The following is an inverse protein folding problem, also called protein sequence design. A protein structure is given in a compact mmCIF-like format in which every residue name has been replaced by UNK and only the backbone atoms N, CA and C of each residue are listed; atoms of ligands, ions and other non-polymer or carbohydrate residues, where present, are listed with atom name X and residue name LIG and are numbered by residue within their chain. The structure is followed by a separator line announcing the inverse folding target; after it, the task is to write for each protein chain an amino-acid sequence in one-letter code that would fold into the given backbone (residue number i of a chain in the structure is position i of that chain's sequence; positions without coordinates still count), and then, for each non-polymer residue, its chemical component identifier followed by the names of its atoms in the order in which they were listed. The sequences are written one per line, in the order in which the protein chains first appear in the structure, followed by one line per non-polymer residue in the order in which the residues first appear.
data_IF_390414370400
#
_entry.id   IF_390414370400
#
_cell.length_a   1.000
_cell.length_b   1.000
_cell.length_c   1.000
_cell.angle_alpha   90.00
_cell.angle_beta   90.00
_cell.angle_gamma   90.00
#
_symmetry.space_group_name_H-M   'P 1'
#
loop_
_entity.id
_entity.type
_entity.pdbx_description
1 polymer ?
#
# COMPACT_ATOMS: atom_id res chain seq x y z
N UNK A 1 -34.65 22.66 9.37
CA UNK A 1 -33.47 21.59 8.53
C UNK A 1 -32.41 21.59 9.61
N UNK A 2 -32.64 20.57 10.39
CA UNK A 2 -31.65 20.02 11.74
C UNK A 2 -30.47 20.74 11.39
N UNK A 3 -30.21 20.91 12.78
CA UNK A 3 -28.86 22.11 13.22
C UNK A 3 -27.54 20.95 12.69
N UNK A 4 -27.53 19.46 12.75
CA UNK A 4 -26.51 18.59 12.20
C UNK A 4 -26.44 18.79 10.92
N UNK A 5 -27.12 19.12 9.64
CA UNK A 5 -27.20 18.82 8.83
C UNK A 5 -26.79 20.09 8.09
N UNK A 6 -27.19 21.65 8.81
CA UNK A 6 -27.08 22.53 8.59
C UNK A 6 -25.09 22.38 8.39
N UNK A 7 -24.92 22.05 9.70
CA UNK A 7 -23.24 22.02 10.13
C UNK A 7 -22.05 21.15 9.13
N UNK A 8 -22.82 20.05 8.60
CA UNK A 8 -22.52 19.54 7.55
C UNK A 8 -21.88 19.78 6.41
N UNK A 9 -23.27 20.44 5.79
CA UNK A 9 -22.98 21.69 4.54
C UNK A 9 -21.97 22.42 4.86
N UNK A 10 -21.86 23.03 5.80
CA UNK A 10 -21.27 24.01 6.12
C UNK A 10 -19.40 23.47 5.96
N UNK A 11 -19.24 22.64 6.90
CA UNK A 11 -18.02 22.01 6.74
C UNK A 11 -17.78 21.38 5.75
N UNK A 12 -18.65 20.80 4.84
CA UNK A 12 -18.07 20.08 3.99
C UNK A 12 -17.69 20.91 2.85
N UNK A 13 -18.47 22.43 2.64
CA UNK A 13 -18.16 23.77 2.22
C UNK A 13 -16.52 23.98 2.11
N UNK A 14 -16.29 24.05 3.70
CA UNK A 14 -15.13 24.59 4.13
C UNK A 14 -14.06 23.41 3.50
N UNK A 15 -14.04 22.37 3.63
CA UNK A 15 -13.45 20.91 3.25
C UNK A 15 -12.88 21.12 1.74
N UNK A 16 -14.16 20.97 0.83
CA UNK A 16 -13.73 21.03 -0.96
C UNK A 16 -13.02 22.63 -0.76
N UNK A 17 -13.42 23.21 -0.13
CA UNK A 17 -12.46 24.36 -0.50
C UNK A 17 -10.97 24.80 -0.01
N UNK A 18 -10.71 23.62 0.92
CA UNK A 18 -9.24 23.08 1.74
C UNK A 18 -8.58 22.49 0.81
N UNK A 19 -9.42 21.51 0.07
CA UNK A 19 -9.04 19.98 -0.72
C UNK A 19 -8.43 20.98 -1.98
N UNK A 20 -9.31 22.08 -2.84
CA UNK A 20 -8.86 22.97 -4.14
C UNK A 20 -7.72 23.51 -3.14
N UNK A 21 -7.56 24.08 -2.56
CA UNK A 21 -6.24 24.90 -2.14
C UNK A 21 -5.06 24.44 -2.05
N UNK A 22 -5.40 22.68 -1.79
CA UNK A 22 -3.84 22.20 -1.23
C UNK A 22 -3.60 21.73 -3.08
N UNK A 23 -4.53 20.63 -3.77
CA UNK A 23 -4.33 20.64 -4.89
C UNK A 23 -3.55 21.90 -6.17
N UNK A 24 -4.11 23.17 -5.71
CA UNK A 24 -3.56 23.68 -6.27
C UNK A 24 -1.87 24.19 -5.90
N UNK A 25 -1.66 24.12 -4.78
CA UNK A 25 -0.44 23.97 -4.32
C UNK A 25 0.52 23.26 -4.44
N UNK A 26 0.22 21.54 -4.51
CA UNK A 26 0.77 20.47 -4.85
C UNK A 26 1.43 20.83 -5.76
N UNK A 27 0.52 21.21 -6.89
CA UNK A 27 0.49 21.35 -8.45
C UNK A 27 1.75 22.51 -8.67
N UNK A 28 2.09 23.35 -7.83
CA UNK A 28 3.04 24.40 -8.02
C UNK A 28 4.87 23.88 -7.45
N UNK A 29 4.69 22.48 -7.72
CA UNK A 29 5.75 21.74 -7.12
C UNK A 29 6.40 22.45 -5.35
N UNK A 30 6.28 21.46 -4.09
CA UNK A 30 6.35 22.15 -3.22
C UNK A 30 7.65 22.45 -2.76
N UNK A 31 7.86 23.87 -2.63
CA UNK A 31 8.91 24.53 -2.47
C UNK A 31 9.16 24.58 -1.34
N UNK A 32 7.75 24.57 -0.10
CA UNK A 32 8.07 24.81 1.25
C UNK A 32 7.32 24.02 1.68
N UNK A 33 7.57 22.58 1.88
CA UNK A 33 6.87 21.90 3.12
C UNK A 33 6.10 22.10 4.05
N UNK A 34 6.94 22.96 5.15
CA UNK A 34 5.91 23.56 6.17
C UNK A 34 4.82 23.95 5.91
N UNK A 35 4.05 24.52 4.19
CA UNK A 35 2.87 25.46 4.23
C UNK A 35 2.44 23.83 3.54
N UNK A 36 2.93 23.04 2.86
CA UNK A 36 1.84 21.78 2.76
C UNK A 36 1.48 21.32 3.84
N UNK A 37 1.91 21.24 5.11
CA UNK A 37 1.81 20.67 6.02
C UNK A 37 0.61 21.43 6.91
N UNK A 38 0.75 22.74 6.91
CA UNK A 38 -0.60 23.38 7.66
C UNK A 38 -1.44 23.60 6.83
N UNK A 39 -1.71 23.17 5.63
CA UNK A 39 -3.07 22.76 4.76
C UNK A 39 -3.27 21.31 4.58
N UNK A 40 -2.72 20.78 4.74
CA UNK A 40 -2.89 18.90 5.12
C UNK A 40 -3.77 18.76 6.73
N UNK A 41 -2.75 19.95 7.71
CA UNK A 41 -3.45 19.88 8.97
C UNK A 41 -4.92 20.21 8.86
N UNK A 42 -5.26 21.57 8.37
CA UNK A 42 -6.17 22.17 8.05
C UNK A 42 -7.70 20.80 7.64
N UNK A 43 -7.44 20.62 6.51
CA UNK A 43 -8.14 19.32 6.02
C UNK A 43 -8.18 18.30 6.74
N UNK A 44 -7.59 17.51 7.44
CA UNK A 44 -7.56 16.63 8.20
C UNK A 44 -8.57 16.80 9.73
N UNK A 45 -8.29 18.61 10.36
CA UNK A 45 -9.13 18.97 11.17
C UNK A 45 -10.65 19.17 10.80
N UNK A 46 -10.92 19.45 9.72
CA UNK A 46 -12.31 19.32 8.93
C UNK A 46 -12.72 18.00 8.91
N UNK A 47 -12.00 16.95 9.10
CA UNK A 47 -12.13 15.51 8.57
C UNK A 47 -12.98 15.27 9.79
N UNK A 48 -11.93 15.55 11.49
CA UNK A 48 -12.24 15.27 12.36
C UNK A 48 -13.41 15.93 13.12
N UNK A 49 -13.71 17.34 12.48
CA UNK A 49 -14.91 18.30 12.94
C UNK A 49 -15.82 17.47 12.58
N UNK A 50 -16.15 17.05 11.26
CA UNK A 50 -17.15 16.11 10.59
C UNK A 50 -17.95 15.33 11.22
N UNK A 51 -16.88 14.34 11.63
CA UNK A 51 -16.81 13.05 12.16
C UNK A 51 -17.32 13.08 14.09
N UNK A 52 -17.54 14.22 13.93
CA UNK A 52 -18.41 14.26 15.71
C UNK A 52 -19.37 15.10 15.28
N UNK A 53 -20.53 14.57 14.00
CA UNK A 53 -21.71 14.91 13.94
C UNK A 53 -22.40 13.76 14.15
N UNK A 54 -23.03 13.88 15.51
CA UNK A 54 -23.94 12.65 15.89
C UNK A 54 -24.59 11.91 14.67
N UNK A 55 -25.49 12.87 14.01
CA UNK A 55 -26.21 12.25 13.07
C UNK A 55 -25.08 11.61 11.71
N UNK A 56 -24.39 12.12 12.15
CA UNK A 56 -23.24 11.59 10.41
C UNK A 56 -23.92 10.11 9.65
N UNK A 57 -23.75 9.47 10.18
CA UNK A 57 -24.03 7.90 9.78
C UNK A 57 -25.46 7.94 9.11
N UNK A 58 -26.38 8.55 10.07
CA UNK A 58 -27.91 8.34 9.08
C UNK A 58 -27.94 9.11 8.53
N UNK A 59 -27.34 10.02 8.66
CA UNK A 59 -27.36 11.36 7.14
C UNK A 59 -27.00 10.77 5.81
N UNK A 60 -25.80 10.32 5.62
CA UNK A 60 -24.96 9.32 4.60
C UNK A 60 -25.58 8.45 4.23
N UNK A 61 -26.17 7.44 5.21
CA UNK A 61 -26.39 5.89 4.80
C UNK A 61 -27.58 5.94 3.97
N UNK A 62 -28.36 7.15 5.58
CA UNK A 62 -30.04 6.36 5.21
C UNK A 62 -30.72 7.56 4.12
N UNK A 63 -30.67 9.23 4.40
CA UNK A 63 -30.74 10.31 4.12
C UNK A 63 -30.16 10.52 2.12
N UNK A 64 -28.99 10.06 2.34
CA UNK A 64 -28.25 10.34 0.96
C UNK A 64 -27.81 9.13 -0.05
N UNK A 65 -27.66 7.98 0.98
CA UNK A 65 -27.22 6.64 0.89
C UNK A 65 -28.27 6.57 -0.98
N UNK A 66 -29.23 6.01 -0.58
CA UNK A 66 -30.21 5.92 -1.72
C UNK A 66 -30.21 6.60 -3.24
N UNK A 67 -29.61 7.52 -3.02
CA UNK A 67 -29.88 8.39 -4.12
C UNK A 67 -28.13 8.46 -4.84
N UNK A 68 -27.42 7.88 -4.14
CA UNK A 68 -25.69 7.95 -4.74
C UNK A 68 -25.52 6.53 -5.11
N UNK A 69 -24.49 6.28 -5.84
CA UNK A 69 -23.89 4.86 -6.58
C UNK A 69 -23.63 3.95 -5.03
N UNK A 70 -23.85 2.87 -5.20
CA UNK A 70 -23.89 1.96 -4.19
C UNK A 70 -22.11 2.27 -3.95
N UNK A 71 -21.85 1.89 -2.56
CA UNK A 71 -20.82 2.06 -1.48
C UNK A 71 -20.20 3.34 -1.22
N UNK A 72 -20.57 4.30 -2.04
CA UNK A 72 -20.24 5.69 -2.12
C UNK A 72 -19.91 6.51 -0.94
N UNK A 73 -21.56 6.32 0.19
CA UNK A 73 -21.39 6.89 0.87
C UNK A 73 -20.43 6.18 2.18
N UNK A 74 -20.96 4.76 1.93
CA UNK A 74 -20.05 3.94 3.31
C UNK A 74 -18.63 3.94 2.83
N UNK A 75 -17.81 4.46 1.42
CA UNK A 75 -16.58 4.54 1.58
C UNK A 75 -16.46 6.25 1.88
N UNK A 76 -17.46 6.71 1.87
CA UNK A 76 -17.12 8.29 2.23
C UNK A 76 -17.06 8.38 4.02
N UNK A 77 -17.93 7.76 4.27
CA UNK A 77 -18.37 8.03 6.22
C UNK A 77 -16.82 7.14 6.47
N UNK A 78 -16.37 5.89 6.10
CA UNK A 78 -14.94 5.43 6.10
C UNK A 78 -13.83 6.15 6.19
N UNK A 79 -13.83 7.29 4.82
CA UNK A 79 -13.00 7.84 4.52
C UNK A 79 -12.99 9.13 6.02
N UNK A 80 -13.93 9.64 6.33
CA UNK A 80 -13.86 10.45 7.54
C UNK A 80 -13.78 10.22 8.68
N UNK A 81 -13.98 8.90 9.19
CA UNK A 81 -13.69 8.17 9.95
C UNK A 81 -12.29 8.33 10.08
N UNK A 82 -11.44 7.14 8.77
CA UNK A 82 -10.28 6.90 8.78
C UNK A 82 -9.25 8.61 9.00
N UNK A 83 -9.77 9.16 8.64
CA UNK A 83 -8.96 10.78 8.40
C UNK A 83 -9.14 11.45 9.77
N UNK A 84 -10.09 11.29 10.22
CA UNK A 84 -10.10 12.18 11.70
C UNK A 84 -9.41 10.97 12.73
N UNK A 85 -9.48 9.82 12.64
CA UNK A 85 -8.66 8.91 13.42
C UNK A 85 -7.44 9.11 13.22
N UNK A 86 -6.53 9.75 12.28
CA UNK A 86 -5.10 10.07 12.22
C UNK A 86 -4.49 11.74 13.05
N UNK A 87 -6.02 11.90 13.46
CA UNK A 87 -5.75 13.27 14.14
C UNK A 87 -5.64 12.54 15.92
N UNK A 88 -6.54 12.02 15.86
CA UNK A 88 -6.34 11.32 17.71
C UNK A 88 -5.01 10.23 17.22
N UNK A 89 -4.76 9.74 16.65
CA UNK A 89 -3.77 8.77 16.91
C UNK A 89 -2.38 9.92 16.88
N UNK A 90 -2.48 10.81 15.75
CA UNK A 90 -0.73 11.76 15.73
C UNK A 90 -0.94 12.17 17.58
N UNK A 91 -2.09 12.70 18.48
CA UNK A 91 -2.26 13.06 19.36
C UNK A 91 -1.69 12.12 20.57
N UNK A 92 -2.09 11.17 20.40
CA UNK A 92 -1.72 10.15 21.43
C UNK A 92 -0.42 9.86 21.05
N UNK A 93 0.15 9.73 19.96
CA UNK A 93 1.82 9.32 20.00
C UNK A 93 2.63 10.59 20.32
N UNK A 94 2.16 12.32 20.30
CA UNK A 94 2.93 13.31 21.20
C UNK A 94 2.73 12.68 22.97
N UNK A 95 1.20 12.25 23.94
CA UNK A 95 0.87 11.92 24.80
C UNK A 95 1.75 10.87 25.38
N UNK A 96 2.32 9.73 24.67
CA UNK A 96 2.89 8.96 24.81
C UNK A 96 4.64 9.01 24.61
N UNK A 97 5.00 9.86 23.90
CA UNK A 97 6.63 10.24 23.67
C UNK A 97 7.15 10.90 25.21
N UNK A 98 5.71 12.00 25.60
CA UNK A 98 6.29 12.97 26.84
C UNK A 98 6.03 11.68 28.05
N UNK A 99 5.22 10.75 27.83
CA UNK A 99 5.50 9.59 29.00
C UNK A 99 6.44 8.68 28.74
N UNK A 100 7.09 7.73 27.48
CA UNK A 100 8.06 7.30 27.85
C UNK A 100 8.84 7.75 26.68
N UNK A 101 10.23 8.20 27.51
CA UNK A 101 11.11 8.75 26.54
C UNK A 101 11.88 7.76 25.39
N UNK A 102 11.53 6.86 24.92
CA UNK A 102 11.95 5.88 24.28
C UNK A 102 11.18 6.44 22.82
N UNK A 103 9.97 6.75 23.06
CA UNK A 103 8.58 7.11 21.74
C UNK A 103 9.09 8.52 21.53
N UNK A 104 9.69 9.47 22.69
CA UNK A 104 10.33 10.70 22.46
C UNK A 104 11.42 11.04 21.49
N UNK A 105 12.20 9.46 21.16
CA UNK A 105 13.12 9.57 20.31
C UNK A 105 13.09 8.83 19.21
N UNK A 106 11.84 8.41 18.53
CA UNK A 106 11.36 7.92 17.31
C UNK A 106 11.74 9.34 16.59
N UNK A 107 12.33 8.71 15.12
CA UNK A 107 12.55 9.50 14.05
C UNK A 107 11.92 8.65 12.96
N UNK A 108 11.49 9.74 11.98
CA UNK A 108 10.93 9.01 10.63
C UNK A 108 12.13 9.35 9.38
N UNK A 109 12.15 8.27 8.91
CA UNK A 109 13.36 8.15 8.32
C UNK A 109 12.39 7.58 6.54
N UNK A 110 12.98 8.12 5.66
CA UNK A 110 12.07 8.50 4.09
C UNK A 110 12.78 7.08 3.44
N UNK A 111 12.51 6.11 3.34
CA UNK A 111 12.96 4.27 2.99
C UNK A 111 12.44 4.98 1.23
N UNK A 112 13.86 4.95 0.26
CA UNK A 112 13.41 5.08 -0.76
C UNK A 112 14.48 3.52 -1.66
N UNK A 113 14.18 3.01 -2.32
CA UNK A 113 15.01 2.31 -3.14
C UNK A 113 14.96 3.08 -4.48
N UNK A 114 16.56 3.04 -4.71
CA UNK A 114 17.37 3.83 -5.63
C UNK A 114 16.28 2.69 -7.30
N UNK A 115 16.61 3.71 -8.18
CA UNK A 115 15.96 3.20 -9.49
C UNK A 115 16.27 2.02 -10.56
N UNK A 116 17.46 1.47 -9.95
CA UNK A 116 17.80 0.23 -10.55
C UNK A 116 17.66 -0.93 -9.37
N UNK A 117 16.98 -0.81 -8.06
CA UNK A 117 16.02 -1.76 -7.60
C UNK A 117 14.89 -1.89 -7.92
N UNK A 118 14.22 -1.16 -8.67
CA UNK A 118 12.99 -0.80 -9.62
C UNK A 118 13.22 -1.72 -10.93
N UNK A 119 14.69 -1.89 -11.51
CA UNK A 119 14.67 -1.80 -12.81
C UNK A 119 14.26 -3.35 -13.32
N UNK A 120 13.52 -3.16 -14.82
CA UNK A 120 13.52 -5.07 -15.36
C UNK A 120 14.50 -5.38 -15.60
N UNK A 121 14.95 -6.96 -15.06
CA UNK A 121 15.80 -7.30 -16.37
C UNK A 121 15.57 -7.37 -17.59
N UNK A 122 16.80 -7.04 -18.64
CA UNK A 122 16.98 -6.83 -19.77
C UNK A 122 15.70 -8.08 -20.33
N UNK A 123 14.81 -7.49 -21.54
CA UNK A 123 13.59 -7.93 -22.02
C UNK A 123 14.28 -9.43 -22.64
N UNK A 124 15.47 -9.61 -23.16
CA UNK A 124 15.80 -10.44 -23.93
C UNK A 124 16.49 -11.67 -22.62
N UNK A 125 17.26 -11.70 -21.70
CA UNK A 125 17.08 -12.62 -20.84
C UNK A 125 16.10 -13.58 -19.93
N UNK A 126 14.88 -13.13 -19.97
CA UNK A 126 14.57 -14.20 -19.56
C UNK A 126 12.97 -13.92 -19.77
N UNK A 127 12.58 -14.34 -21.42
CA UNK A 127 11.24 -14.40 -22.20
C UNK A 127 10.66 -15.78 -21.07
N UNK A 128 9.80 -15.36 -19.99
CA UNK A 128 9.20 -16.36 -19.50
C UNK A 128 8.41 -17.00 -21.47
N UNK A 129 8.93 -18.13 -21.63
CA UNK A 129 7.99 -19.18 -22.52
C UNK A 129 7.50 -20.33 -21.43
N UNK A 130 6.41 -19.64 -21.50
CA UNK A 130 5.62 -20.63 -20.49
C UNK A 130 5.78 -22.07 -20.98
N UNK A 131 5.19 -21.93 -22.73
CA UNK A 131 5.30 -23.21 -23.32
C UNK A 131 6.38 -23.94 -23.46
N UNK A 132 7.69 -23.53 -23.46
CA UNK A 132 8.95 -24.35 -23.05
C UNK A 132 9.10 -24.72 -21.95
N UNK A 133 8.65 -24.19 -20.95
CA UNK A 133 8.20 -24.88 -19.20
C UNK A 133 7.72 -25.57 -19.22
N UNK A 134 6.38 -25.70 -19.68
CA UNK A 134 4.98 -26.82 -19.77
C UNK A 134 6.05 -28.15 -20.66
N UNK A 135 6.31 -27.97 -21.80
CA UNK A 135 7.45 -29.23 -22.25
C UNK A 135 8.76 -30.04 -21.48
N UNK A 136 9.38 -28.68 -20.67
CA UNK A 136 10.05 -29.59 -19.61
C UNK A 136 9.09 -30.33 -18.71
N UNK A 137 8.69 -29.43 -18.16
CA UNK A 137 7.85 -30.12 -16.87
C UNK A 137 6.75 -31.78 -17.42
N UNK A 138 6.45 -32.01 -18.61
CA UNK A 138 5.89 -33.04 -19.50
C UNK A 138 6.83 -34.00 -19.30
N UNK A 139 8.41 -33.22 -20.16
CA UNK A 139 9.27 -34.52 -19.70
C UNK A 139 9.67 -34.89 -18.64
N UNK A 140 10.25 -34.27 -17.55
CA UNK A 140 10.56 -34.61 -16.13
C UNK A 140 9.52 -35.20 -15.84
N UNK A 141 8.54 -34.80 -15.40
CA UNK A 141 7.61 -35.03 -14.83
C UNK A 141 5.85 -35.99 -15.12
N UNK A 142 6.46 -36.25 -16.36
CA UNK A 142 5.26 -36.94 -17.06
C UNK A 142 4.04 -36.65 -17.09
N UNK A 143 3.34 -34.91 -16.79
CA UNK A 143 2.61 -34.46 -16.91
C UNK A 143 2.35 -34.31 -18.18
N UNK A 144 0.64 -34.18 -17.90
CA UNK A 144 0.01 -33.72 -19.02
C UNK A 144 -0.37 -32.26 -19.49
N UNK A 145 0.46 -31.72 -18.92
CA UNK A 145 0.10 -30.44 -19.05
C UNK A 145 0.53 -29.50 -20.50
N UNK A 146 0.04 -29.33 -20.86
CA UNK A 146 0.11 -28.49 -22.19
C UNK A 146 -1.01 -26.80 -22.17
N UNK A 147 -0.35 -26.24 -23.44
CA UNK A 147 -0.98 -24.82 -23.22
C UNK A 147 -2.89 -24.91 -23.53
N UNK A 148 -3.25 -25.88 -24.22
CA UNK A 148 -4.25 -26.25 -24.43
C UNK A 148 -5.48 -26.90 -23.52
N UNK A 149 -4.55 -27.50 -22.49
CA UNK A 149 -4.95 -28.16 -20.90
C UNK A 149 -4.83 -26.85 -19.88
N UNK A 150 -3.88 -26.81 -20.09
CA UNK A 150 -3.63 -25.38 -18.87
C UNK A 150 -4.74 -24.51 -18.43
N UNK A 151 -5.46 -23.89 -19.65
CA UNK A 151 -6.50 -22.96 -19.55
C UNK A 151 -7.52 -23.64 -18.76
N UNK A 152 -8.20 -24.69 -19.02
CA UNK A 152 -9.22 -25.72 -18.43
C UNK A 152 -9.17 -26.32 -17.34
N UNK A 153 -7.56 -26.61 -17.07
CA UNK A 153 -7.09 -26.96 -15.54
C UNK A 153 -7.11 -25.59 -14.72
N UNK A 154 -6.67 -24.16 -15.07
CA UNK A 154 -6.70 -23.42 -14.68
C UNK A 154 -8.80 -22.51 -14.16
N UNK A 155 -9.78 -23.06 -14.82
CA UNK A 155 -10.77 -22.84 -14.62
C UNK A 155 -10.78 -21.33 -14.82
N UNK A 156 -10.12 -20.57 -15.83
CA UNK A 156 -10.06 -19.16 -16.50
C UNK A 156 -10.14 -19.15 -17.84
N UNK A 157 -10.19 -18.42 -18.61
CA UNK A 157 -10.44 -18.06 -19.37
C UNK A 157 -9.01 -18.07 -20.00
N UNK A 158 -8.52 -18.47 -21.09
CA UNK A 158 -7.08 -18.55 -21.49
C UNK A 158 -6.72 -16.85 -21.51
N UNK A 159 -7.23 -15.83 -22.24
CA UNK A 159 -7.57 -14.83 -22.37
C UNK A 159 -6.90 -13.60 -21.35
N UNK A 160 -7.86 -14.32 -20.63
CA UNK A 160 -7.81 -13.71 -18.96
C UNK A 160 -6.60 -13.94 -17.95
N UNK A 161 -6.53 -14.88 -18.48
CA UNK A 161 -4.81 -15.61 -17.80
C UNK A 161 -3.68 -14.76 -18.47
N UNK A 162 -3.85 -14.75 -19.91
CA UNK A 162 -2.80 -13.86 -20.14
C UNK A 162 -2.75 -12.24 -19.88
N UNK A 163 -3.33 -11.73 -20.30
CA UNK A 163 -4.31 -10.46 -19.70
C UNK A 163 -3.30 -10.21 -18.52
N UNK A 164 -3.83 -11.10 -17.41
CA UNK A 164 -3.43 -11.31 -15.99
C UNK A 164 -1.87 -11.21 -15.92
N UNK A 165 -1.22 -12.37 -16.65
CA UNK A 165 0.03 -12.63 -16.72
C UNK A 165 0.37 -11.28 -17.07
N UNK A 166 0.36 -11.15 -18.20
CA UNK A 166 1.42 -9.86 -18.96
C UNK A 166 1.40 -8.50 -17.91
N UNK A 167 0.11 -8.17 -17.26
CA UNK A 167 0.10 -7.39 -16.78
C UNK A 167 0.58 -7.40 -15.35
N UNK A 168 0.92 -8.55 -14.50
CA UNK A 168 1.63 -8.95 -13.44
C UNK A 168 3.20 -9.06 -13.62
N UNK A 169 3.29 -9.61 -14.45
CA UNK A 169 4.88 -9.46 -15.80
C UNK A 169 5.63 -7.96 -16.11
N UNK A 170 4.90 -7.09 -16.31
CA UNK A 170 5.08 -5.70 -16.54
C UNK A 170 4.90 -4.55 -15.78
N UNK A 171 4.26 -5.32 -14.51
CA UNK A 171 3.95 -4.24 -13.34
C UNK A 171 4.32 -4.87 -12.39
N UNK A 172 5.30 -5.29 -12.04
CA UNK A 172 5.94 -6.31 -10.45
C UNK A 172 6.00 -5.33 -9.30
N UNK A 173 5.83 -5.53 -8.59
CA UNK A 173 6.23 -4.24 -6.85
C UNK A 173 6.81 -5.25 -6.44
N UNK A 174 7.70 -3.95 -5.43
CA UNK A 174 8.45 -4.34 -4.21
C UNK A 174 7.85 -4.03 -3.34
N UNK A 175 7.26 -4.94 -1.95
CA UNK A 175 6.04 -4.77 -1.23
C UNK A 175 6.94 -3.96 -0.05
N UNK A 176 6.32 -2.99 0.72
CA UNK A 176 7.12 -2.27 1.76
C UNK A 176 7.77 -3.22 2.47
N UNK A 177 7.47 -4.29 3.15
CA UNK A 177 8.38 -4.83 4.11
C UNK A 177 9.49 -5.29 3.41
N UNK A 178 9.69 -5.90 2.15
CA UNK A 178 10.52 -5.94 1.21
C UNK A 178 11.90 -5.08 1.02
N UNK A 179 11.03 -3.60 0.70
CA UNK A 179 11.54 -2.74 0.90
C UNK A 179 12.58 -2.29 1.92
N UNK A 180 11.96 -2.19 3.38
CA UNK A 180 12.54 -2.17 4.45
C UNK A 180 13.64 -2.85 4.67
N UNK A 181 13.34 -4.36 5.06
CA UNK A 181 14.40 -5.09 4.91
C UNK A 181 15.78 -4.95 4.36
N UNK A 182 15.14 -4.46 2.53
CA UNK A 182 16.37 -4.11 2.14
C UNK A 182 16.93 -2.86 2.33
N UNK A 183 16.42 -1.85 2.51
CA UNK A 183 17.22 -1.05 2.95
C UNK A 183 17.92 -0.91 4.19
N UNK A 184 17.44 -1.77 5.09
CA UNK A 184 18.12 -1.94 6.31
C UNK A 184 19.49 -2.98 5.96
N UNK A 185 19.27 -3.89 5.08
CA UNK A 185 20.47 -4.69 4.64
C UNK A 185 21.77 -3.74 3.91
N UNK A 186 21.16 -2.67 3.28
CA UNK A 186 22.11 -1.66 2.52
C UNK A 186 22.79 -0.67 3.70
N UNK A 187 22.17 -0.50 4.74
CA UNK A 187 22.42 0.36 5.51
C UNK A 187 22.68 -0.28 6.95
N UNK A 188 23.54 -1.44 7.19
CA UNK A 188 23.59 -1.77 8.47
C UNK A 188 24.23 -0.74 9.45
N UNK A 189 23.25 -0.83 10.41
CA UNK A 189 23.69 -0.38 12.38
C UNK A 189 24.21 -1.40 12.99
N UNK A 190 24.20 -0.78 14.43
CA UNK A 190 24.72 -1.21 15.32
C UNK A 190 24.07 -1.67 16.03
N UNK A 191 22.40 -1.56 15.70
CA UNK A 191 21.12 -2.01 16.67
C UNK A 191 20.33 -2.31 15.61
N UNK A 192 20.22 -3.01 14.74
CA UNK A 192 19.16 -3.12 13.58
C UNK A 192 18.13 -3.27 14.48
N UNK A 193 17.19 -3.08 13.81
CA UNK A 193 15.38 -3.82 13.92
C UNK A 193 15.20 -5.23 14.01
N UNK A 194 14.54 -5.33 15.14
CA UNK A 194 14.48 -7.27 15.15
C UNK A 194 12.96 -7.54 14.35
N UNK A 195 12.16 -6.37 14.35
CA UNK A 195 10.50 -6.73 13.52
C UNK A 195 10.51 -5.78 12.35
N UNK A 196 10.04 -5.83 11.20
CA UNK A 196 9.54 -5.52 10.39
C UNK A 196 8.17 -5.37 10.62
N UNK A 197 7.44 -4.39 10.16
CA UNK A 197 5.96 -3.72 10.32
C UNK A 197 5.28 -2.90 9.31
N UNK A 198 4.90 -3.12 8.49
CA UNK A 198 4.07 -2.22 7.53
C UNK A 198 2.48 -1.84 8.36
N UNK A 199 1.84 -0.61 7.78
CA UNK A 199 0.54 -0.50 7.89
C UNK A 199 -1.13 -1.74 7.81
N UNK A 200 -0.06 -3.08 7.12
CA UNK A 200 -0.83 -4.14 6.60
C UNK A 200 -0.19 -4.90 7.11
N UNK A 201 -1.13 -6.19 7.13
CA UNK A 201 -0.66 -7.74 7.63
C UNK A 201 0.72 -7.99 6.42
N UNK A 202 1.72 -8.67 6.92
CA UNK A 202 2.41 -9.02 5.36
C UNK A 202 1.61 -10.03 4.25
N UNK A 203 2.57 -9.86 3.34
CA UNK A 203 2.04 -11.49 2.45
C UNK A 203 2.49 -12.61 2.68
N UNK A 204 1.72 -13.42 2.30
CA UNK A 204 2.55 -14.73 2.46
C UNK A 204 4.28 -14.94 1.96
N UNK A 205 4.15 -14.08 0.40
CA UNK A 205 5.66 -14.19 0.03
C UNK A 205 6.89 -13.01 0.89
N UNK A 206 5.93 -11.76 1.55
CA UNK A 206 7.45 -11.63 2.31
C UNK A 206 7.11 -12.12 3.59
N UNK A 207 6.27 -12.63 4.76
CA UNK A 207 6.65 -13.42 5.79
C UNK A 207 7.47 -15.07 5.51
N UNK A 208 7.54 -15.30 4.04
CA UNK A 208 8.32 -16.24 4.18
C UNK A 208 9.71 -16.17 3.75
N UNK A 209 10.01 -15.21 2.66
CA UNK A 209 10.92 -14.38 2.82
C UNK A 209 12.29 -13.78 3.75
N UNK A 210 11.15 -13.52 4.77
CA UNK A 210 11.81 -12.74 5.75
C UNK A 210 12.01 -13.73 6.79
N UNK A 211 11.24 -14.14 7.54
CA UNK A 211 11.43 -16.10 7.54
C UNK A 211 12.80 -16.72 7.45
N UNK A 212 12.96 -16.94 6.11
CA UNK A 212 14.21 -17.42 5.84
C UNK A 212 15.51 -16.66 5.40
N UNK A 213 15.09 -15.29 5.38
CA UNK A 213 16.00 -14.80 5.65
C UNK A 213 16.95 -14.38 7.48
N UNK A 214 16.09 -14.69 8.35
CA UNK A 214 16.58 -14.89 9.69
C UNK A 214 16.62 -14.29 10.34
N UNK A 215 16.76 -12.86 9.88
CA UNK A 215 17.71 -11.55 10.85
C UNK A 215 16.44 -10.49 10.84
N UNK A 216 15.57 -11.18 10.64
CA UNK A 216 13.50 -10.27 11.63
C UNK A 216 12.54 -10.88 11.42
N UNK A 217 12.03 -10.54 11.86
CA UNK A 217 10.45 -11.11 12.35
C UNK A 217 9.42 -10.50 12.04
N UNK A 218 8.21 -10.85 11.47
CA UNK A 218 7.19 -10.47 10.91
C UNK A 218 6.13 -10.48 11.91
N UNK A 219 5.47 -9.67 12.60
CA UNK A 219 4.30 -9.88 13.11
C UNK A 219 2.82 -10.80 12.94
N UNK A 220 2.82 -10.18 12.38
CA UNK A 220 1.39 -10.56 11.39
C UNK A 220 1.54 -10.94 9.91
N UNK A 221 0.74 -12.05 9.52
CA UNK A 221 0.71 -12.60 7.79
C UNK A 221 -0.61 -12.83 8.02
N UNK A 222 -1.32 -12.53 6.77
CA UNK A 222 -2.82 -12.72 6.08
C UNK A 222 -2.80 -13.64 5.03
N UNK A 223 -1.44 -14.22 4.72
CA UNK A 223 -0.87 -15.62 4.38
C UNK A 223 -2.11 -15.55 2.84
N UNK A 224 -2.23 -14.18 1.89
CA UNK A 224 -2.04 -13.86 0.69
C UNK A 224 -1.10 -13.76 -0.32
N UNK A 225 -1.27 -14.72 -1.23
CA UNK A 225 -0.66 -14.55 -2.07
C UNK A 225 -0.29 -13.41 -3.36
N UNK A 226 0.49 -12.09 -3.88
CA UNK A 226 0.29 -11.31 -4.42
C UNK A 226 1.09 -11.55 -5.59
N UNK A 227 0.54 -11.90 -7.58
CA UNK A 227 1.47 -12.69 -8.37
C UNK A 227 2.03 -11.89 -8.77
N UNK A 228 2.40 -10.11 -8.24
CA UNK A 228 3.14 -9.03 -8.91
C UNK A 228 4.42 -9.06 -7.76
N UNK A 229 4.12 -9.95 -6.95
CA UNK A 229 5.14 -9.35 -6.08
C UNK A 229 6.48 -9.98 -6.36
N UNK A 230 7.49 -8.97 -6.26
CA UNK A 230 9.31 -9.11 -6.80
C UNK A 230 9.73 -8.53 -5.16
N UNK A 231 11.43 -9.25 -5.69
CA UNK A 231 12.16 -8.78 -5.10
C UNK A 231 13.00 -7.81 -5.61
N UNK A 232 13.64 -6.69 -5.11
CA UNK A 232 14.42 -5.55 -5.67
C UNK A 232 15.54 -6.30 -6.42
N UNK A 233 15.52 -5.52 -7.93
CA UNK A 233 16.72 -6.06 -8.76
C UNK A 233 17.97 -5.90 -7.60
N UNK A 234 18.99 -6.89 -7.86
CA UNK A 234 20.01 -6.45 -6.93
C UNK A 234 21.39 -6.19 -7.93
N UNK A 235 21.28 -5.41 -9.11
CA UNK A 235 22.18 -4.73 -10.22
C UNK A 235 23.14 -6.00 -10.11
N UNK A 236 23.11 -7.06 -9.62
CA UNK A 236 24.37 -7.94 -9.23
C UNK A 236 24.17 -8.80 -10.93
N UNK A 237 25.12 -8.34 -12.01
CA UNK A 237 25.29 -9.48 -13.25
C UNK A 237 25.58 -10.55 -12.41
N UNK A 238 24.48 -11.33 -12.86
CA UNK A 238 24.77 -12.65 -12.43
C UNK A 238 26.05 -13.42 -13.68
N UNK A 239 27.45 -12.78 -12.94
CA UNK A 239 28.46 -13.91 -13.80
C UNK A 239 28.34 -14.90 -13.16
N UNK A 240 28.09 -15.77 -13.75
CA UNK A 240 28.45 -17.11 -13.81
C UNK A 240 29.78 -17.23 -13.63
N UNK A 241 29.83 -18.25 -12.24
CA UNK A 241 31.32 -18.60 -11.74
C UNK A 241 31.04 -20.68 -12.91
#
# INVERSE_FOLDING_TARGET
MNDDKREYMRLSQVLISRIDAFQIKLAQGPSNTSALDKKLELIINTFADISRISSLSTMLLEDIGPRMEPDLCSGLLNTIHKLAHYKTCAWTLVKLSRRYSILGRTSTIAVRLDDTAFGKPPAETVGFKLEEHLKKLKKEYNTNWDLDNFGQRLATNTKKFWEDFLRVTNEPKIHAEIQLMWHLERHPSSKPPRVLASNKDACFLCNAFISFHGKYMIPKTHGRIYPGWRLPSTGLNETPQ
#
